data_IF_763999826738
#
_entry.id   IF_763999826738
#
_cell.length_a   1.000
_cell.length_b   1.000
_cell.length_c   1.000
_cell.angle_alpha   90.00
_cell.angle_beta   90.00
_cell.angle_gamma   90.00
#
_symmetry.space_group_name_H-M   'P 1'
#
loop_
_entity.id
_entity.type
_entity.pdbx_description
1 polymer ?
#
# COMPACT_ATOMS: atom_id res chain seq x y z
N UNK A 1 4.12 -18.66 -5.08
CA UNK A 1 5.05 -17.83 -5.34
C UNK A 1 3.96 -16.41 -4.23
N UNK A 2 4.69 -15.98 -3.48
CA UNK A 2 4.17 -14.95 -2.81
C UNK A 2 4.48 -13.43 -3.72
N UNK A 3 4.04 -13.25 -4.49
CA UNK A 3 3.64 -11.76 -5.12
C UNK A 3 3.88 -10.70 -4.38
N UNK A 4 5.28 -9.99 -4.57
CA UNK A 4 5.66 -8.84 -3.92
C UNK A 4 5.48 -7.23 -4.61
N UNK A 5 5.38 -6.08 -4.74
CA UNK A 5 5.95 -5.11 -5.12
C UNK A 5 7.19 -4.77 -4.28
N UNK A 6 8.45 -3.87 -4.71
CA UNK A 6 9.46 -3.14 -4.15
C UNK A 6 8.98 -2.01 -4.38
N UNK A 7 8.59 -0.72 -3.31
CA UNK A 7 8.15 0.63 -3.89
C UNK A 7 9.12 1.28 -2.93
N UNK A 8 10.06 2.88 -3.55
CA UNK A 8 10.91 3.46 -2.55
C UNK A 8 9.80 3.97 -1.77
N UNK A 9 10.71 3.96 -0.53
CA UNK A 9 10.46 4.29 0.85
C UNK A 9 9.79 5.89 0.55
N UNK A 10 10.89 6.85 0.15
CA UNK A 10 10.17 8.17 -0.29
C UNK A 10 9.17 8.59 -0.84
N UNK A 11 8.93 7.61 -1.79
CA UNK A 11 7.30 7.56 -2.91
C UNK A 11 5.99 7.07 -1.98
N UNK A 12 6.43 6.55 -0.94
CA UNK A 12 4.99 5.81 -0.62
C UNK A 12 4.18 6.77 -0.24
N UNK A 13 4.50 8.12 0.24
CA UNK A 13 3.61 9.18 0.82
C UNK A 13 2.77 9.84 -0.09
N UNK A 14 3.39 10.11 -1.17
CA UNK A 14 3.11 10.85 -2.07
C UNK A 14 2.02 10.32 -3.14
N UNK A 15 2.09 8.86 -3.65
CA UNK A 15 1.55 7.66 -3.89
C UNK A 15 0.03 7.40 -3.03
N UNK A 16 0.36 7.18 -1.92
CA UNK A 16 -1.07 7.07 -1.00
C UNK A 16 -2.05 8.62 -0.86
N UNK A 17 -1.07 9.87 -0.91
CA UNK A 17 -1.70 11.08 -0.90
C UNK A 17 -2.37 11.73 -1.94
N UNK A 18 -2.33 10.81 -3.38
CA UNK A 18 -2.33 10.96 -4.76
C UNK A 18 -3.44 10.26 -5.14
N UNK A 19 -3.35 8.54 -5.02
CA UNK A 19 -4.58 7.62 -5.46
C UNK A 19 -5.78 7.27 -4.10
N UNK A 20 -6.45 6.58 -5.01
CA UNK A 20 -7.86 5.98 -4.04
C UNK A 20 -6.73 4.30 -3.11
N UNK A 21 -7.72 3.99 -2.69
CA UNK A 21 -7.17 2.85 -2.17
C UNK A 21 -7.42 1.53 -3.21
N UNK A 22 -8.09 1.60 -4.01
CA UNK A 22 -7.97 0.52 -5.55
C UNK A 22 -6.84 0.63 -6.16
N UNK A 23 -6.64 2.10 -6.52
CA UNK A 23 -5.32 2.59 -7.55
C UNK A 23 -3.85 2.29 -6.66
N UNK A 24 -3.65 2.31 -5.42
CA UNK A 24 -2.56 2.14 -5.02
C UNK A 24 -2.34 0.59 -5.09
N UNK A 25 -3.28 -0.18 -4.31
CA UNK A 25 -3.15 -2.00 -4.58
C UNK A 25 -3.43 -2.03 -6.16
N UNK A 26 -3.46 -1.28 -7.21
CA UNK A 26 -3.69 -1.81 -8.63
C UNK A 26 -1.93 -1.36 -9.12
N UNK A 27 -1.63 -0.05 -9.00
CA UNK A 27 -0.13 0.40 -8.95
C UNK A 27 0.34 -0.73 -8.23
N UNK A 28 0.49 -1.43 -7.27
CA UNK A 28 1.63 -2.22 -6.35
C UNK A 28 1.54 -3.31 -7.65
N UNK A 29 0.37 -3.40 -7.76
CA UNK A 29 0.34 -4.76 -8.31
C UNK A 29 0.95 -4.50 -10.09
N UNK A 30 0.72 -3.86 -10.44
CA UNK A 30 1.64 -3.29 -11.86
C UNK A 30 3.16 -3.10 -11.14
N UNK A 31 3.74 -2.40 -10.73
CA UNK A 31 5.32 -2.37 -10.42
C UNK A 31 5.77 -4.19 -10.21
N UNK A 32 5.03 -4.64 -9.56
CA UNK A 32 5.43 -6.13 -9.50
C UNK A 32 5.70 -6.79 -10.32
N UNK A 33 4.30 -6.66 -11.61
CA UNK A 33 4.46 -7.05 -12.72
C UNK A 33 5.62 -6.95 -13.29
N UNK A 34 6.19 -5.55 -13.79
CA UNK A 34 6.73 -5.15 -14.36
C UNK A 34 8.67 -5.38 -13.90
N UNK A 35 8.64 -5.39 -12.49
CA UNK A 35 9.90 -6.05 -11.96
C UNK A 35 9.73 -7.68 -12.08
N UNK A 36 9.17 -8.21 -12.37
CA UNK A 36 8.95 -9.57 -12.39
C UNK A 36 9.36 -9.48 -14.09
N UNK A 37 8.97 -9.24 -14.50
CA UNK A 37 9.37 -9.00 -16.65
C UNK A 37 10.74 -8.50 -16.57
N UNK A 38 11.73 -7.57 -15.69
CA UNK A 38 12.76 -7.28 -15.43
C UNK A 38 14.09 -8.38 -15.42
N UNK A 39 13.34 -8.78 -14.35
CA UNK A 39 14.06 -10.04 -13.86
C UNK A 39 14.06 -11.39 -15.01
N UNK A 40 13.13 -11.41 -15.52
CA UNK A 40 13.03 -12.52 -16.49
C UNK A 40 13.12 -12.09 -17.28
N UNK A 41 14.12 -10.98 -18.09
CA UNK A 41 14.72 -10.52 -19.31
C UNK A 41 13.33 -10.29 -20.22
N UNK A 42 12.28 -10.03 -19.71
CA UNK A 42 10.92 -10.34 -21.07
C UNK A 42 10.83 -8.83 -21.33
N UNK A 43 11.49 -8.38 -22.59
CA UNK A 43 11.15 -6.61 -23.04
C UNK A 43 9.69 -6.89 -23.76
N UNK A 44 8.86 -7.96 -23.32
CA UNK A 44 7.75 -7.23 -24.27
C UNK A 44 6.93 -6.41 -23.84
N UNK A 45 5.86 -5.74 -23.82
CA UNK A 45 4.81 -5.27 -23.32
C UNK A 45 4.42 -5.37 -22.29
N UNK A 46 4.23 -4.58 -20.97
CA UNK A 46 3.48 -4.73 -19.64
C UNK A 46 1.87 -5.30 -20.40
N UNK A 47 1.30 -6.62 -19.74
CA UNK A 47 0.10 -7.38 -20.35
C UNK A 47 -0.24 -7.87 -18.67
N UNK A 48 -1.58 -7.72 -18.55
CA UNK A 48 -2.10 -7.66 -17.35
C UNK A 48 -3.78 -8.33 -18.17
N UNK A 49 -4.16 -9.42 -17.26
CA UNK A 49 -5.22 -10.17 -17.26
C UNK A 49 -6.17 -10.24 -16.16
N UNK A 50 -7.18 -10.14 -16.88
CA UNK A 50 -8.29 -9.65 -15.62
C UNK A 50 -8.66 -10.20 -13.96
N UNK A 51 -8.22 -12.12 -14.71
CA UNK A 51 -8.23 -13.14 -13.53
C UNK A 51 -7.46 -12.81 -12.41
N UNK A 52 -5.97 -12.23 -12.68
CA UNK A 52 -4.69 -11.92 -12.12
C UNK A 52 -4.94 -10.68 -11.29
N UNK A 53 -5.68 -9.36 -11.86
CA UNK A 53 -6.36 -8.69 -11.30
C UNK A 53 -7.33 -8.85 -10.03
N UNK A 54 -8.66 -9.75 -10.28
CA UNK A 54 -9.37 -10.25 -9.66
C UNK A 54 -8.58 -11.18 -8.03
N UNK A 55 -7.41 -11.93 -8.77
CA UNK A 55 -7.18 -12.09 -7.76
C UNK A 55 -6.07 -11.89 -6.69
N UNK A 56 -5.39 -10.71 -7.32
CA UNK A 56 -4.32 -9.92 -6.04
C UNK A 56 -4.72 -8.33 -5.94
N UNK A 57 -5.53 -7.97 -6.58
CA UNK A 57 -6.19 -5.99 -6.69
C UNK A 57 -7.68 -5.89 -6.15
N UNK A 58 -8.11 -6.80 -6.62
CA UNK A 58 -9.59 -6.65 -6.39
C UNK A 58 -10.38 -7.21 -5.97
N UNK A 59 -11.68 -7.25 -5.28
CA UNK A 59 -12.46 -8.64 -4.90
C UNK A 59 -12.87 -9.06 -6.34
N UNK A 60 -13.90 -10.44 -6.19
CA UNK A 60 -14.43 -11.50 -7.13
C UNK A 60 -15.99 -10.37 -7.66
N UNK A 61 -16.17 -9.90 -7.27
CA UNK A 61 -17.34 -9.10 -7.76
C UNK A 61 -16.96 -8.07 -8.18
N UNK A 62 -16.18 -6.89 -8.44
CA UNK A 62 -15.91 -5.91 -9.70
C UNK A 62 -16.22 -6.00 -11.23
N UNK A 63 -17.14 -5.14 -11.75
CA UNK A 63 -16.67 -5.20 -12.50
C UNK A 63 -16.09 -5.18 -13.65
N UNK A 64 -15.92 -5.30 -14.78
CA UNK A 64 -14.79 -5.29 -16.08
C UNK A 64 -14.79 -3.43 -16.41
N UNK A 65 -15.92 -3.33 -16.39
CA UNK A 65 -15.65 -1.05 -16.03
C UNK A 65 -15.59 -0.48 -15.46
N UNK A 66 -15.71 -0.83 -13.59
CA UNK A 66 -14.58 -0.42 -12.85
C UNK A 66 -13.60 -0.70 -12.83
N UNK A 67 -12.79 -1.73 -13.38
CA UNK A 67 -11.60 -1.74 -13.29
C UNK A 67 -11.14 -1.23 -14.05
N UNK A 68 -11.54 -1.10 -15.39
CA UNK A 68 -11.45 -0.37 -16.50
C UNK A 68 -10.91 1.46 -15.80
N UNK A 69 -12.03 1.72 -15.48
CA UNK A 69 -12.32 3.10 -14.56
C UNK A 69 -10.45 3.32 -13.86
N UNK A 70 -10.89 2.50 -12.86
CA UNK A 70 -9.61 1.86 -12.07
C UNK A 70 -8.17 2.86 -12.80
N UNK A 71 -8.09 1.87 -14.17
CA UNK A 71 -6.45 2.06 -14.87
C UNK A 71 -6.60 3.43 -15.00
N UNK A 72 -7.39 3.98 -16.04
CA UNK A 72 -7.92 5.13 -16.06
C UNK A 72 -7.14 6.34 -14.84
N UNK A 73 -7.62 6.15 -13.99
CA UNK A 73 -6.92 7.13 -12.75
C UNK A 73 -6.08 6.87 -12.31
N UNK A 74 -4.82 6.25 -13.30
CA UNK A 74 -3.39 6.11 -13.04
C UNK A 74 -2.92 7.00 -13.91
N UNK A 75 -1.91 7.54 -13.60
CA UNK A 75 -0.99 8.60 -14.68
C UNK A 75 0.05 7.38 -15.05
N UNK A 76 -0.66 6.76 -16.37
CA UNK A 76 0.54 5.95 -17.47
C UNK A 76 0.06 6.30 -18.51
N UNK A 77 2.21 6.26 -18.71
CA UNK A 77 2.36 6.96 -20.27
C UNK A 77 1.76 6.25 -21.56
N UNK A 78 1.04 5.15 -21.60
CA UNK A 78 0.15 4.04 -22.24
C UNK A 78 -0.72 3.29 -21.92
N UNK A 79 -1.58 3.06 -22.37
CA UNK A 79 -2.77 2.45 -21.69
C UNK A 79 -3.75 1.64 -23.01
N UNK A 80 -3.78 0.99 -23.25
CA UNK A 80 -4.77 -0.28 -24.38
C UNK A 80 -5.97 -1.36 -23.67
N UNK A 81 -7.17 -1.23 -24.33
CA UNK A 81 -7.79 -2.76 -23.29
C UNK A 81 -8.18 -3.32 -24.97
N UNK A 82 -8.01 -4.71 -24.43
CA UNK A 82 -8.68 -5.74 -25.44
C UNK A 82 -10.20 -6.31 -24.55
N UNK A 83 -10.61 -7.70 -24.79
CA UNK A 83 -11.45 -8.31 -24.34
C UNK A 83 -11.08 -9.13 -23.06
N UNK A 84 -9.64 -9.39 -23.42
CA UNK A 84 -8.84 -10.31 -22.56
C UNK A 84 -7.47 -9.72 -22.11
N UNK A 85 -6.85 -8.76 -22.25
CA UNK A 85 -5.86 -8.50 -21.22
C UNK A 85 -5.42 -6.82 -21.53
N UNK A 86 -4.62 -5.95 -21.15
CA UNK A 86 -4.76 -5.10 -20.85
C UNK A 86 -3.28 -4.48 -20.81
N UNK A 87 -2.79 -4.05 -21.95
CA UNK A 87 -1.77 -3.37 -22.01
C UNK A 87 -1.17 -2.06 -21.77
N UNK A 88 0.01 -1.68 -21.06
CA UNK A 88 0.03 -0.59 -20.72
C UNK A 88 1.86 -0.42 -20.27
N UNK A 89 2.16 0.80 -19.90
CA UNK A 89 3.96 1.09 -20.06
C UNK A 89 3.66 1.96 -18.06
N UNK A 90 4.60 1.55 -17.41
CA UNK A 90 4.47 2.24 -16.20
C UNK A 90 5.79 3.11 -17.00
N UNK A 91 6.00 4.28 -15.79
CA UNK A 91 7.15 5.30 -15.65
C UNK A 91 8.05 4.40 -15.09
N UNK A 92 9.33 4.77 -15.46
CA UNK A 92 10.57 3.79 -14.89
C UNK A 92 11.30 4.21 -13.50
N UNK A 93 10.14 5.61 -12.97
CA UNK A 93 10.47 5.87 -11.63
C UNK A 93 9.68 5.34 -10.85
N UNK A 94 8.85 4.24 -11.32
CA UNK A 94 8.63 2.98 -10.03
C UNK A 94 9.17 1.86 -9.93
N UNK A 95 10.50 1.50 -10.90
CA UNK A 95 11.12 0.49 -11.34
C UNK A 95 12.65 0.48 -10.54
N UNK A 96 13.14 1.60 -10.34
CA UNK A 96 14.74 1.83 -9.92
C UNK A 96 14.49 2.39 -8.22
N UNK A 97 15.38 1.46 -7.62
CA UNK A 97 15.48 2.01 -5.99
C UNK A 97 16.52 1.97 -5.04
N UNK A 98 17.29 2.31 -4.38
CA UNK A 98 18.15 2.10 -3.71
C UNK A 98 17.40 2.00 -2.16
N UNK A 99 16.16 2.51 -1.91
CA UNK A 99 15.91 2.20 -0.61
C UNK A 99 14.45 1.66 -0.48
N UNK A 100 14.39 0.66 -0.81
CA UNK A 100 12.49 0.32 -0.77
C UNK A 100 11.77 -0.75 0.66
N UNK A 101 10.64 -0.40 0.72
CA UNK A 101 10.00 -1.65 1.34
C UNK A 101 9.49 -2.67 0.08
N UNK A 102 9.11 -4.14 0.93
CA UNK A 102 8.79 -4.96 0.18
C UNK A 102 7.07 -4.99 0.44
N UNK A 103 5.88 -4.79 -0.36
CA UNK A 103 4.74 -4.85 -0.28
C UNK A 103 4.12 -6.21 -0.85
N UNK A 104 3.36 -7.35 -0.10
CA UNK A 104 2.82 -8.54 -0.38
C UNK A 104 1.35 -8.20 -0.74
N UNK A 105 1.12 -8.61 -1.90
CA UNK A 105 -0.30 -8.28 -2.75
C UNK A 105 -1.38 -8.88 -2.31
N UNK A 106 -1.26 -10.47 -2.28
CA UNK A 106 -2.50 -10.93 -1.33
C UNK A 106 -2.34 -10.23 0.41
N UNK A 107 -1.49 -9.70 1.44
CA UNK A 107 -1.86 -9.38 2.35
C UNK A 107 -2.54 -7.90 2.20
N UNK A 108 -2.24 -6.94 1.70
CA UNK A 108 -2.97 -6.24 1.50
C UNK A 108 -4.38 -6.06 0.15
N UNK A 109 -4.59 -7.08 -0.46
CA UNK A 109 -5.93 -7.05 -1.23
C UNK A 109 -7.32 -6.85 -0.34
N UNK A 110 -7.34 -7.29 0.70
CA UNK A 110 -8.54 -7.05 1.74
C UNK A 110 -8.37 -5.96 2.95
N UNK A 111 -7.14 -5.30 2.64
CA UNK A 111 -7.20 -4.40 3.55
C UNK A 111 -7.87 -3.03 2.94
N UNK A 112 -8.70 -1.94 3.60
CA UNK A 112 -9.41 -1.42 4.22
C UNK A 112 -8.08 0.20 4.23
N UNK A 113 -8.99 1.12 3.67
CA UNK A 113 -8.22 2.60 3.39
C UNK A 113 -7.48 2.97 4.88
N UNK A 114 -7.93 2.69 5.96
CA UNK A 114 -7.14 3.30 7.39
C UNK A 114 -6.04 1.63 7.45
N UNK A 115 -6.45 0.34 7.38
CA UNK A 115 -5.56 -0.81 7.33
C UNK A 115 -4.50 -0.77 6.49
N UNK A 116 -4.87 -0.22 5.14
CA UNK A 116 -3.66 -0.34 4.44
C UNK A 116 -2.39 0.91 4.55
N UNK A 117 -2.81 1.86 4.60
CA UNK A 117 -2.34 3.16 5.19
C UNK A 117 -1.38 2.83 6.61
N UNK A 118 -1.92 2.44 7.94
CA UNK A 118 -1.50 1.62 8.68
C UNK A 118 -0.14 0.50 8.49
N UNK A 119 -0.49 0.04 7.81
CA UNK A 119 0.42 -1.11 7.36
C UNK A 119 1.54 -0.52 7.18
N UNK A 120 1.37 -0.12 5.65
CA UNK A 120 2.04 0.73 4.78
C UNK A 120 3.44 1.63 5.68
N UNK A 121 2.91 2.40 6.69
CA UNK A 121 3.57 3.08 7.66
C UNK A 121 4.59 2.11 8.74
N UNK A 122 4.11 1.43 9.37
CA UNK A 122 4.39 -0.08 9.49
C UNK A 122 6.04 -0.45 8.83
N UNK A 123 5.80 -0.93 7.66
CA UNK A 123 6.45 -1.24 6.71
C UNK A 123 7.62 -0.03 6.58
N UNK A 124 7.73 0.77 6.60
CA UNK A 124 8.40 2.14 6.38
C UNK A 124 8.86 2.30 7.64
N UNK A 125 8.58 2.18 8.61
CA UNK A 125 9.13 2.24 10.10
C UNK A 125 9.01 1.46 11.13
N UNK A 126 9.00 0.32 10.57
CA UNK A 126 9.14 -0.87 11.70
C UNK A 126 10.86 -1.07 12.37
N UNK A 127 11.42 -0.78 11.53
CA UNK A 127 13.23 -0.68 11.53
C UNK A 127 13.56 0.19 12.70
N UNK A 128 12.98 1.46 12.72
CA UNK A 128 13.17 2.40 13.63
C UNK A 128 12.37 2.09 14.96
N UNK A 129 11.47 1.34 15.13
CA UNK A 129 10.14 1.08 15.87
C UNK A 129 9.68 2.17 16.55
N UNK A 130 9.67 3.39 15.95
CA UNK A 130 8.35 4.17 15.99
C UNK A 130 7.96 5.40 14.98
N UNK A 131 7.15 6.06 14.64
CA UNK A 131 7.28 7.38 14.19
C UNK A 131 6.16 7.61 14.62
N UNK A 132 6.33 9.92 14.95
CA UNK A 132 5.64 10.38 15.75
C UNK A 132 5.63 11.93 14.18
N UNK A 133 4.43 12.06 13.98
CA UNK A 133 3.74 12.63 13.50
C UNK A 133 2.64 13.64 13.63
N UNK A 134 2.88 15.19 13.49
CA UNK A 134 1.64 16.16 13.29
C UNK A 134 0.00 15.69 13.05
N UNK A 135 -1.07 15.85 13.55
CA UNK A 135 -2.06 15.80 13.51
C UNK A 135 -2.51 16.45 12.18
N UNK A 136 -1.98 17.51 11.62
CA UNK A 136 -2.22 17.96 9.91
C UNK A 136 -1.52 16.77 8.93
N UNK A 137 -0.42 16.30 9.61
CA UNK A 137 0.57 15.36 8.61
C UNK A 137 -0.62 14.40 8.70
N UNK A 138 -0.91 13.86 9.76
CA UNK A 138 -1.64 12.37 9.96
C UNK A 138 -3.21 12.31 8.82
N UNK A 139 -3.90 13.71 8.88
CA UNK A 139 -4.90 14.06 7.97
C UNK A 139 -4.65 13.95 6.40
N UNK A 140 -3.28 14.88 6.25
CA UNK A 140 -3.05 15.14 4.60
C UNK A 140 -2.85 13.16 4.61
N UNK A 141 -2.24 12.63 4.96
CA UNK A 141 -1.44 11.08 4.88
C UNK A 141 -2.81 10.39 4.85
N UNK A 142 -3.99 10.32 5.57
CA UNK A 142 -5.16 9.59 5.61
C UNK A 142 -6.02 10.02 4.19
N UNK A 143 -5.78 11.63 3.41
CA UNK A 143 -6.96 11.90 3.18
C UNK A 143 -8.19 12.26 3.69
N UNK A 144 -8.39 12.89 4.82
CA UNK A 144 -9.28 12.96 5.88
C UNK A 144 -9.86 14.53 5.48
N UNK A 145 -11.49 14.66 5.21
CA UNK A 145 -11.98 15.73 4.80
C UNK A 145 -12.18 16.54 6.06
N UNK A 146 -11.56 17.99 5.66
CA UNK A 146 -11.51 18.90 6.78
C UNK A 146 -12.90 18.79 7.65
N UNK A 147 -14.23 18.49 7.58
CA UNK A 147 -15.13 18.16 8.37
C UNK A 147 -15.07 17.40 9.10
N UNK A 148 -14.25 16.52 9.21
CA UNK A 148 -14.04 14.91 10.09
C UNK A 148 -13.48 15.51 11.48
N UNK A 149 -14.12 15.65 12.76
CA UNK A 149 -13.35 15.77 13.44
C UNK A 149 -12.00 15.03 13.96
N UNK A 150 -10.65 15.11 14.49
CA UNK A 150 -9.90 14.02 14.98
C UNK A 150 -10.08 13.28 16.17
N UNK A 151 -11.34 13.68 16.83
CA UNK A 151 -11.96 12.18 17.69
C UNK A 151 -11.86 11.38 16.30
N UNK A 152 -13.10 11.21 15.88
CA UNK A 152 -13.56 10.42 14.73
C UNK A 152 -12.72 9.50 13.72
N UNK A 153 -11.43 10.56 13.33
CA UNK A 153 -9.84 10.37 12.72
C UNK A 153 -9.47 8.98 13.79
N UNK A 154 -9.48 9.64 15.20
CA UNK A 154 -8.55 9.01 15.90
C UNK A 154 -9.33 7.43 16.68
N UNK A 155 -10.51 7.52 16.15
CA UNK A 155 -11.61 5.63 16.53
C UNK A 155 -11.34 5.22 15.02
N UNK A 156 -11.19 6.05 13.76
CA UNK A 156 -10.97 4.75 12.62
C UNK A 156 -9.70 4.34 12.99
N UNK A 157 -8.86 5.13 13.30
CA UNK A 157 -7.41 4.36 13.60
C UNK A 157 -7.31 3.56 13.99
N UNK A 158 -7.62 3.65 15.28
CA UNK A 158 -7.84 2.22 16.85
C UNK A 158 -8.58 1.50 15.94
N UNK A 159 -9.46 1.43 15.53
CA UNK A 159 -10.32 0.43 14.48
C UNK A 159 -9.61 -0.61 13.89
N UNK A 160 -8.51 0.36 13.22
CA UNK A 160 -7.66 0.02 11.76
C UNK A 160 -7.04 -0.45 12.37
N UNK A 161 -6.37 -0.36 13.55
CA UNK A 161 -4.91 -1.17 14.00
C UNK A 161 -5.83 -2.61 15.02
N UNK A 162 -6.61 -2.55 15.01
CA UNK A 162 -7.40 -3.56 16.46
C UNK A 162 -7.56 -5.10 14.77
N UNK A 163 -7.80 -4.44 13.61
CA UNK A 163 -8.05 -5.29 12.29
C UNK A 163 -6.86 -5.69 11.70
N UNK A 164 -5.47 -5.25 11.84
CA UNK A 164 -4.75 -5.71 11.69
C UNK A 164 -3.68 -6.35 12.32
N UNK A 165 -3.13 -7.33 11.83
CA UNK A 165 -2.54 -8.80 13.14
C UNK A 165 -1.04 -7.96 12.84
N UNK A 166 -0.84 -7.27 12.89
CA UNK A 166 0.44 -5.86 13.28
C UNK A 166 0.54 -5.24 14.70
N UNK A 167 1.62 -5.58 15.33
CA UNK A 167 1.14 -4.62 16.63
C UNK A 167 2.21 -3.22 16.35
N UNK A 168 0.69 -2.66 16.72
CA UNK A 168 1.12 -0.76 16.30
C UNK A 168 0.27 -0.35 17.73
N UNK A 169 1.58 0.45 18.69
CA UNK A 169 0.77 0.88 19.82
C UNK A 169 0.36 2.43 19.25
N UNK A 170 -0.12 3.45 20.11
CA UNK A 170 -1.24 4.32 19.62
C UNK A 170 -1.00 4.89 20.60
N UNK A 171 0.23 6.55 20.63
CA UNK A 171 -0.03 7.49 21.32
C UNK A 171 -0.39 8.60 21.00
N UNK A 172 -1.22 9.79 22.10
CA UNK A 172 -1.64 10.60 21.48
C UNK A 172 -1.05 12.08 22.43
N UNK A 173 -0.77 12.87 21.90
CA UNK A 173 0.27 14.27 22.44
C UNK A 173 -0.99 15.07 22.55
N UNK A 174 -0.74 16.14 23.70
CA UNK A 174 -2.63 16.69 23.07
C UNK A 174 -1.92 17.89 23.97
N UNK A 175 -1.97 19.42 23.54
CA UNK A 175 -1.36 20.20 24.21
C UNK A 175 -2.87 21.33 24.24
N UNK A 176 -3.47 21.81 25.07
CA UNK A 176 -4.75 22.42 25.42
C UNK A 176 -6.00 21.71 24.97
N UNK A 177 -6.23 20.63 25.12
CA UNK A 177 -6.78 19.58 25.12
C UNK A 177 -7.40 18.96 23.91
N UNK A 178 -6.44 20.07 23.05
CA UNK A 178 -6.32 19.63 21.39
C UNK A 178 -5.51 18.54 20.93
N UNK A 179 -5.95 17.64 20.02
CA UNK A 179 -4.71 16.38 19.80
C UNK A 179 -3.58 16.95 18.52
N UNK A 180 -2.57 17.31 19.14
CA UNK A 180 -1.08 18.19 18.05
C UNK A 180 -0.31 17.25 17.54
N UNK A 181 -0.15 15.90 18.15
CA UNK A 181 0.83 14.68 17.62
C UNK A 181 0.50 13.28 18.04
N UNK A 182 0.62 12.63 17.37
CA UNK A 182 0.30 11.12 17.76
C UNK A 182 1.78 10.32 17.13
N UNK A 183 2.02 9.88 17.83
CA UNK A 183 3.22 8.57 18.01
C UNK A 183 2.52 6.96 17.82
N UNK A 184 3.05 6.60 17.12
CA UNK A 184 2.63 5.34 16.61
C UNK A 184 3.92 4.19 16.60
N UNK A 185 4.13 3.42 17.87
CA UNK A 185 5.16 2.40 17.78
C UNK A 185 4.97 1.10 17.25
N UNK A 186 6.51 0.55 16.80
CA UNK A 186 6.14 -0.73 16.25
C UNK A 186 6.85 -1.64 16.92
N UNK A 187 6.74 -2.32 18.44
CA UNK A 187 7.14 -3.56 18.90
C UNK A 187 7.57 -4.23 17.71
N UNK A 188 8.74 -4.98 18.15
CA UNK A 188 9.29 -5.85 17.53
C UNK A 188 8.60 -7.16 17.78
N UNK A 189 8.07 -8.16 16.57
CA UNK A 189 7.01 -8.77 17.07
C UNK A 189 8.05 -10.11 17.67
N UNK A 190 7.14 -10.92 18.80
CA UNK A 190 7.51 -11.82 19.06
C UNK A 190 6.89 -13.32 18.74
N UNK A 191 5.81 -12.62 17.88
CA UNK A 191 5.52 -13.82 17.25
C UNK A 191 5.94 -14.33 16.39
N UNK A 192 5.81 -15.65 16.26
CA UNK A 192 6.10 -17.11 15.44
C UNK A 192 6.27 -17.03 14.16
N UNK A 193 5.29 -16.31 13.12
CA UNK A 193 4.87 -16.41 12.26
C UNK A 193 6.06 -16.13 11.11
N UNK A 194 6.98 -14.88 11.68
CA UNK A 194 8.06 -14.09 10.88
C UNK A 194 9.17 -15.17 10.85
N UNK A 195 9.31 -16.40 11.50
CA UNK A 195 10.39 -17.12 11.66
C UNK A 195 10.05 -18.31 10.59
N UNK A 196 9.48 -18.20 9.74
CA UNK A 196 9.11 -19.62 8.43
C UNK A 196 10.15 -19.33 7.31
N UNK A 197 10.60 -17.98 6.99
CA UNK A 197 11.37 -17.86 5.62
C UNK A 197 12.80 -17.73 5.66
N UNK A 198 13.56 -18.05 6.53
CA UNK A 198 14.84 -18.09 6.82
C UNK A 198 15.37 -19.19 7.23
N UNK A 199 14.99 -20.58 6.87
CA UNK A 199 15.46 -21.54 6.77
C UNK A 199 15.19 -22.55 5.70
N UNK A 200 15.86 -22.32 4.54
CA UNK A 200 15.76 -23.12 3.61
C UNK A 200 17.10 -22.67 2.31
N UNK A 201 18.19 -23.01 2.71
CA UNK A 201 19.44 -22.96 1.30
C UNK A 201 19.68 -24.47 2.51
N UNK A 202 20.39 -25.35 1.22
CA UNK A 202 21.67 -25.25 0.68
C UNK A 202 21.35 -25.47 -0.67
#
# INVERSE_FOLDING_TARGET
MNRYASIDRKLLDDLISKYTVKEVKLLFYLISTTQMQKILAIEDELTVDYLSLKKYVFNSNISKDEMILTFKALDLEYLTFNNERIYLELSNDYTTFDDYIQVYLLEIKHMQKYELMLYLKYLQFKDLGWVKCSIEYVRKYFNVPDTLQNKHLLEKIRKAIKRLDIPIELEIERYNKKVTKIKMRFPKSTHPMLKKENTQSP
#
